data_IF_031130078248
#
_entry.id   IF_031130078248
#
_cell.length_a   1.000
_cell.length_b   1.000
_cell.length_c   1.000
_cell.angle_alpha   90.00
_cell.angle_beta   90.00
_cell.angle_gamma   90.00
#
_symmetry.space_group_name_H-M   'P 1'
#
loop_
_entity.id
_entity.type
_entity.pdbx_description
1 polymer ?
#
# COMPACT_ATOMS: atom_id res chain seq x y z
N UNK A 1 4.23 16.37 -30.98
CA UNK A 1 4.13 16.63 -32.50
C UNK A 1 3.26 15.62 -33.15
N UNK A 2 1.86 15.91 -33.87
CA UNK A 2 1.37 14.98 -34.67
C UNK A 2 1.85 14.57 -36.23
N UNK A 3 2.43 13.38 -36.84
CA UNK A 3 3.03 13.41 -37.85
C UNK A 3 2.20 12.74 -38.52
N UNK A 4 1.80 13.12 -39.93
CA UNK A 4 0.95 12.52 -41.10
C UNK A 4 -0.04 12.08 -40.78
N UNK A 5 -1.14 12.38 -41.76
CA UNK A 5 -2.46 11.59 -42.05
C UNK A 5 -2.46 10.17 -42.48
N UNK A 6 -2.90 9.31 -42.13
CA UNK A 6 -3.27 7.98 -42.50
C UNK A 6 -4.57 7.99 -42.93
N UNK A 7 -5.37 8.45 -44.31
CA UNK A 7 -6.96 8.26 -44.35
C UNK A 7 -7.88 8.44 -42.73
N UNK A 8 -7.62 9.35 -42.20
CA UNK A 8 -8.53 10.06 -40.99
C UNK A 8 -7.90 9.57 -40.11
N UNK A 9 -7.01 8.72 -40.09
CA UNK A 9 -6.01 8.42 -38.87
C UNK A 9 -4.96 9.36 -39.05
N UNK A 10 -3.65 9.58 -37.35
CA UNK A 10 -2.67 9.99 -37.96
C UNK A 10 -2.00 9.40 -36.28
N UNK A 11 -0.65 9.19 -36.35
CA UNK A 11 0.41 9.06 -35.72
C UNK A 11 0.83 10.46 -34.95
N UNK A 12 0.49 10.53 -33.54
CA UNK A 12 0.94 11.61 -32.21
C UNK A 12 2.21 10.58 -31.52
N UNK A 13 2.88 11.85 -31.15
CA UNK A 13 4.11 11.34 -30.61
C UNK A 13 4.14 12.24 -29.70
N UNK A 14 4.27 11.72 -28.44
CA UNK A 14 4.79 13.12 -27.14
C UNK A 14 5.68 11.64 -26.38
N UNK A 15 7.45 13.04 -26.04
CA UNK A 15 8.24 12.49 -25.58
C UNK A 15 8.29 14.17 -23.84
N UNK A 16 9.27 13.35 -23.11
CA UNK A 16 9.16 14.24 -22.49
C UNK A 16 10.59 13.51 -21.35
N UNK A 17 10.40 14.24 -19.88
CA UNK A 17 12.09 14.34 -19.71
C UNK A 17 11.78 14.63 -18.16
N UNK A 18 12.07 14.19 -16.74
CA UNK A 18 11.60 14.59 -15.40
C UNK A 18 13.19 14.50 -14.55
N UNK A 19 13.07 15.77 -13.93
CA UNK A 19 14.40 15.63 -12.75
C UNK A 19 13.71 15.40 -11.64
N UNK A 20 14.11 15.09 -10.36
CA UNK A 20 13.30 15.25 -9.19
C UNK A 20 14.54 14.48 -8.19
N UNK A 21 14.52 16.17 -7.00
CA UNK A 21 15.63 15.34 -6.01
C UNK A 21 14.49 15.13 -4.90
N UNK A 22 14.31 14.15 -3.88
CA UNK A 22 14.00 13.81 -2.82
C UNK A 22 14.71 14.04 -2.19
N UNK A 23 14.57 14.55 -0.60
CA UNK A 23 14.86 14.89 0.82
C UNK A 23 14.20 13.70 2.05
N UNK A 24 14.63 13.27 2.94
CA UNK A 24 13.87 12.72 4.14
C UNK A 24 15.05 12.97 5.67
N UNK A 25 14.61 14.08 6.17
CA UNK A 25 15.49 14.18 7.40
C UNK A 25 14.71 13.73 8.36
N UNK A 26 15.01 13.12 9.37
CA UNK A 26 15.36 13.06 11.22
C UNK A 26 16.02 14.04 11.79
N UNK A 27 15.14 14.91 12.89
CA UNK A 27 16.05 15.69 13.80
C UNK A 27 15.92 14.60 15.25
N UNK A 28 17.30 14.56 16.40
CA UNK A 28 17.17 14.36 17.18
C UNK A 28 16.09 15.13 18.07
N UNK A 29 14.69 14.67 18.62
CA UNK A 29 14.09 15.29 19.95
C UNK A 29 15.46 16.15 21.00
N UNK A 30 14.44 16.41 22.03
CA UNK A 30 15.10 17.23 23.77
C UNK A 30 15.48 15.37 24.51
N UNK A 31 16.86 15.58 24.90
CA UNK A 31 17.00 14.52 26.16
C UNK A 31 15.98 14.19 26.72
N UNK A 32 14.92 14.50 27.28
CA UNK A 32 13.80 14.29 28.17
C UNK A 32 12.81 13.44 27.15
N UNK A 33 12.68 13.52 25.89
CA UNK A 33 12.02 12.91 24.61
C UNK A 33 12.42 11.24 24.84
N UNK A 34 13.66 11.30 24.84
CA UNK A 34 14.18 9.81 24.08
C UNK A 34 14.79 9.23 25.15
N UNK A 35 15.28 9.58 26.09
CA UNK A 35 16.38 8.85 27.40
C UNK A 35 15.67 8.50 27.96
N UNK A 36 15.44 7.32 29.17
CA UNK A 36 15.04 6.61 30.26
C UNK A 36 15.71 7.22 31.16
N UNK A 37 15.23 7.67 32.14
CA UNK A 37 15.58 8.38 33.56
C UNK A 37 15.26 7.80 34.63
N UNK A 38 15.40 7.84 35.67
CA UNK A 38 15.38 7.12 36.97
C UNK A 38 15.03 8.48 38.08
N UNK A 39 13.43 8.43 38.28
CA UNK A 39 13.36 9.54 39.73
C UNK A 39 13.60 9.59 40.71
N UNK A 40 13.58 10.41 41.51
CA UNK A 40 14.17 10.31 43.09
C UNK A 40 13.48 8.75 44.01
N UNK A 41 12.64 8.52 43.66
CA UNK A 41 12.43 7.03 43.95
C UNK A 41 13.61 5.52 44.03
N UNK A 42 14.23 5.78 42.60
CA UNK A 42 14.95 5.00 41.95
C UNK A 42 13.93 4.50 40.86
N UNK A 43 12.77 4.80 40.60
CA UNK A 43 12.54 3.97 39.61
C UNK A 43 12.47 4.40 37.84
N UNK A 44 12.68 3.67 37.07
CA UNK A 44 12.53 4.03 35.66
C UNK A 44 11.62 4.49 35.17
N UNK A 45 11.84 5.97 34.43
CA UNK A 45 11.04 5.65 33.79
C UNK A 45 10.79 6.23 32.30
N UNK A 46 9.73 5.70 31.36
CA UNK A 46 9.90 6.18 29.91
C UNK A 46 9.88 7.61 29.96
N UNK A 47 10.50 7.53 27.94
CA UNK A 47 10.75 9.16 28.04
C UNK A 47 10.01 9.70 27.11
N UNK A 48 9.27 11.02 27.13
CA UNK A 48 8.76 11.49 26.73
C UNK A 48 7.06 11.31 27.01
N UNK A 49 6.44 11.63 25.89
CA UNK A 49 4.73 11.45 26.74
C UNK A 49 4.61 9.86 26.32
N UNK A 50 4.11 9.06 27.02
CA UNK A 50 2.96 7.90 26.49
C UNK A 50 2.74 7.72 24.98
N UNK A 51 3.26 6.64 24.49
CA UNK A 51 3.26 6.43 23.29
C UNK A 51 3.65 7.71 22.00
N UNK A 52 3.96 8.63 22.52
CA UNK A 52 5.09 9.52 21.38
C UNK A 52 6.32 9.75 22.19
N UNK A 53 7.58 8.65 21.94
CA UNK A 53 8.76 9.25 22.37
C UNK A 53 9.16 9.90 21.10
N UNK A 54 10.74 10.78 21.71
CA UNK A 54 11.08 11.63 20.37
C UNK A 54 12.63 10.84 19.97
N UNK A 55 12.58 11.20 18.94
CA UNK A 55 13.84 10.80 18.23
C UNK A 55 15.12 10.19 18.59
N UNK A 56 15.61 9.33 19.28
CA UNK A 56 17.05 9.52 19.51
C UNK A 56 18.40 10.07 18.60
N UNK A 57 19.37 10.35 19.12
CA UNK A 57 20.45 10.53 18.21
C UNK A 57 20.40 9.51 16.82
N UNK A 58 20.43 8.52 17.44
CA UNK A 58 20.77 7.48 16.50
C UNK A 58 19.71 6.95 15.67
N UNK A 59 18.63 7.85 15.75
CA UNK A 59 17.53 7.82 14.74
C UNK A 59 17.59 9.25 13.72
N UNK A 60 18.70 9.76 14.01
CA UNK A 60 18.81 10.99 13.10
C UNK A 60 19.46 10.53 11.82
N UNK A 61 18.60 11.16 10.85
CA UNK A 61 18.76 11.42 9.63
C UNK A 61 18.97 11.77 8.29
N UNK A 62 19.54 12.31 7.33
CA UNK A 62 19.36 13.27 6.32
C UNK A 62 20.14 12.54 4.75
N UNK A 63 18.85 12.07 4.28
CA UNK A 63 19.13 10.87 3.26
C UNK A 63 18.31 11.50 2.24
N UNK A 64 19.23 11.81 0.70
CA UNK A 64 19.00 12.28 -0.52
C UNK A 64 19.04 11.69 -1.46
N UNK A 65 17.71 11.23 -2.67
CA UNK A 65 17.49 10.53 -3.67
C UNK A 65 17.56 11.59 -4.91
N UNK A 66 18.50 10.96 -6.35
CA UNK A 66 18.06 12.15 -7.15
C UNK A 66 17.13 11.40 -7.72
N UNK A 67 16.43 11.32 -8.77
CA UNK A 67 15.91 10.68 -9.55
C UNK A 67 15.73 11.21 -11.37
N UNK A 68 15.99 10.75 -12.29
CA UNK A 68 16.21 11.04 -13.74
C UNK A 68 15.19 10.53 -14.33
N UNK A 69 14.39 10.93 -15.02
CA UNK A 69 13.88 9.94 -16.04
C UNK A 69 13.47 10.44 -17.62
N UNK A 70 13.21 9.72 -18.96
CA UNK A 70 12.76 10.17 -19.59
C UNK A 70 11.62 9.07 -20.35
N UNK A 71 10.86 9.74 -21.01
CA UNK A 71 9.60 9.12 -21.63
C UNK A 71 9.31 9.39 -22.75
N UNK A 72 8.43 8.41 -23.92
CA UNK A 72 7.83 7.90 -24.74
C UNK A 72 6.53 7.65 -25.00
N UNK A 73 5.77 8.27 -25.97
CA UNK A 73 4.00 7.74 -25.87
C UNK A 73 4.15 7.80 -27.46
N UNK A 74 3.59 7.02 -27.87
CA UNK A 74 2.79 6.85 -29.45
C UNK A 74 1.23 6.83 -29.37
N UNK A 75 0.63 7.32 -30.18
CA UNK A 75 -0.52 7.31 -30.50
C UNK A 75 -1.23 6.94 -32.14
N UNK A 76 -1.23 5.41 -32.41
CA UNK A 76 -1.46 5.31 -33.99
C UNK A 76 -3.42 5.14 -33.66
N UNK A 77 -3.93 5.60 -34.70
CA UNK A 77 -5.38 5.62 -35.02
C UNK A 77 -5.54 5.00 -36.60
N UNK A 78 -5.12 3.60 -36.95
CA UNK A 78 -4.92 3.13 -38.27
C UNK A 78 -6.44 3.54 -38.78
N UNK A 79 -7.12 3.57 -38.33
CA UNK A 79 -9.09 3.90 -39.05
C UNK A 79 -9.89 4.64 -37.48
N UNK A 80 -11.00 4.88 -37.61
CA UNK A 80 -11.94 5.95 -37.48
C UNK A 80 -12.26 4.86 -35.97
N UNK A 81 -12.06 3.70 -36.28
CA UNK A 81 -12.52 2.35 -35.52
C UNK A 81 -11.72 2.09 -34.20
N UNK A 82 -10.43 1.96 -34.92
CA UNK A 82 -9.04 1.43 -33.83
C UNK A 82 -7.85 2.61 -33.59
N UNK A 83 -7.83 2.61 -31.94
CA UNK A 83 -6.72 3.25 -31.65
C UNK A 83 -6.02 2.57 -30.84
N UNK A 84 -4.77 2.41 -30.85
CA UNK A 84 -3.71 1.77 -30.46
C UNK A 84 -2.35 2.79 -29.80
N UNK A 85 -2.42 2.75 -28.50
CA UNK A 85 -1.59 3.31 -28.14
C UNK A 85 -0.45 2.69 -27.32
N UNK A 86 1.18 3.26 -27.02
CA UNK A 86 2.26 2.40 -26.81
C UNK A 86 3.10 3.79 -25.87
N UNK A 87 3.64 3.40 -24.59
CA UNK A 87 4.34 4.12 -24.17
C UNK A 87 5.69 3.50 -23.36
N UNK A 88 6.39 3.91 -23.64
CA UNK A 88 7.81 3.16 -22.50
C UNK A 88 8.47 4.69 -21.44
N UNK A 89 8.64 3.93 -20.24
CA UNK A 89 9.77 4.99 -19.54
C UNK A 89 10.58 4.59 -19.08
N UNK A 90 11.72 5.32 -18.71
CA UNK A 90 12.90 4.80 -18.29
C UNK A 90 13.09 5.55 -17.18
N UNK A 91 13.78 5.56 -16.29
CA UNK A 91 14.16 6.74 -15.03
C UNK A 91 15.36 5.94 -14.31
N UNK A 92 16.11 6.51 -13.94
CA UNK A 92 17.16 5.91 -12.67
C UNK A 92 17.23 6.44 -11.75
N UNK A 93 17.52 6.00 -10.26
CA UNK A 93 17.03 6.19 -9.31
C UNK A 93 18.87 6.13 -8.32
N UNK A 94 19.28 7.24 -7.89
CA UNK A 94 20.61 7.48 -7.62
C UNK A 94 21.08 5.93 -5.98
N UNK A 95 19.80 5.72 -5.58
CA UNK A 95 20.09 4.88 -4.51
C UNK A 95 19.73 3.31 -5.09
N UNK A 96 19.00 2.88 -5.93
CA UNK A 96 18.87 1.50 -6.25
C UNK A 96 18.80 1.06 -8.14
N UNK A 97 18.93 1.94 -8.75
CA UNK A 97 19.70 2.49 -10.31
C UNK A 97 18.76 2.20 -11.17
N UNK A 98 17.97 1.84 -12.32
CA UNK A 98 17.45 1.77 -13.38
C UNK A 98 16.45 1.34 -13.44
N UNK A 99 15.11 1.59 -14.04
CA UNK A 99 13.82 1.04 -14.07
C UNK A 99 12.70 1.28 -15.33
N UNK A 100 12.22 0.26 -15.47
CA UNK A 100 11.82 0.82 -16.69
C UNK A 100 10.54 0.68 -16.85
N UNK A 101 9.36 0.84 -17.27
CA UNK A 101 7.99 0.47 -17.50
C UNK A 101 7.29 0.57 -18.86
N UNK A 102 6.65 -0.05 -18.99
CA UNK A 102 5.48 0.09 -20.61
C UNK A 102 4.17 -0.29 -20.47
N UNK A 103 3.63 0.46 -21.41
CA UNK A 103 2.04 0.46 -21.21
C UNK A 103 1.51 -0.01 -23.02
N UNK A 104 0.84 -0.97 -23.39
CA UNK A 104 0.16 -0.82 -24.55
C UNK A 104 -1.40 -0.92 -24.55
N UNK A 105 -2.39 -0.03 -24.78
CA UNK A 105 -3.58 -0.33 -24.93
C UNK A 105 -4.44 0.42 -26.46
N UNK A 106 -5.18 -0.70 -26.34
CA UNK A 106 -6.82 -0.21 -27.03
C UNK A 106 -7.87 0.44 -27.32
N UNK A 107 -7.93 0.72 -27.90
CA UNK A 107 -9.86 1.10 -28.09
C UNK A 107 -10.01 0.72 -29.35
N UNK A 108 -11.35 -0.36 -29.75
CA UNK A 108 -12.23 -0.75 -30.92
C UNK A 108 -13.39 -0.20 -30.77
N UNK A 109 -13.78 0.36 -31.74
CA UNK A 109 -15.56 1.05 -31.86
C UNK A 109 -16.13 -0.57 -32.69
N UNK A 110 -16.39 -1.02 -31.71
CA UNK A 110 -17.28 -2.27 -32.59
C UNK A 110 -18.42 -1.62 -32.94
N UNK A 111 -19.28 -0.93 -32.75
CA UNK A 111 -20.43 0.19 -33.36
C UNK A 111 -20.51 1.80 -32.83
N UNK A 112 -21.33 2.47 -33.67
CA UNK A 112 -21.54 3.57 -32.63
C UNK A 112 -21.78 4.08 -31.27
N UNK A 113 -22.51 3.11 -30.70
CA UNK A 113 -22.64 3.07 -29.94
C UNK A 113 -21.82 2.15 -28.47
N UNK A 114 -20.97 1.42 -28.97
CA UNK A 114 -20.37 0.46 -28.59
C UNK A 114 -18.49 0.35 -28.93
N UNK A 115 -17.59 0.21 -27.75
CA UNK A 115 -16.47 0.04 -27.69
C UNK A 115 -16.33 -0.63 -27.01
N UNK A 116 -15.29 -1.71 -27.34
CA UNK A 116 -13.85 -2.18 -26.71
C UNK A 116 -12.85 -1.42 -25.84
N UNK A 117 -12.35 -1.73 -24.52
CA UNK A 117 -10.94 -1.65 -24.50
C UNK A 117 -10.33 -2.67 -23.64
N UNK A 118 -8.89 -2.30 -23.99
CA UNK A 118 -7.77 -3.30 -23.23
C UNK A 118 -6.86 -2.50 -22.96
N UNK A 119 -6.05 -2.69 -21.92
CA UNK A 119 -4.51 -2.21 -21.64
C UNK A 119 -4.08 -3.46 -20.65
N UNK A 120 -2.46 -3.29 -20.84
CA UNK A 120 -1.18 -4.05 -20.87
C UNK A 120 -0.06 -3.11 -20.65
N UNK A 121 -0.12 -3.45 -18.79
CA UNK A 121 1.37 -2.28 -18.49
C UNK A 121 1.90 -2.81 -17.13
N UNK A 122 3.12 -2.21 -17.21
CA UNK A 122 4.43 -2.90 -16.02
C UNK A 122 4.09 -1.35 -15.56
N UNK A 123 3.91 -1.77 -13.93
CA UNK A 123 4.59 -0.41 -13.46
C UNK A 123 5.52 -0.97 -11.90
N UNK A 124 6.06 -0.18 -11.47
CA UNK A 124 7.03 0.16 -9.97
C UNK A 124 6.56 1.08 -9.06
N UNK A 125 7.18 0.75 -7.73
CA UNK A 125 7.07 1.17 -6.81
C UNK A 125 8.49 1.72 -6.25
N UNK A 126 9.27 2.81 -6.37
CA UNK A 126 10.81 2.78 -5.47
C UNK A 126 10.05 2.62 -3.69
N UNK A 127 11.07 1.87 -2.67
CA UNK A 127 10.89 2.48 -1.35
C UNK A 127 11.11 3.67 -1.04
N UNK A 128 10.04 3.84 -0.49
CA UNK A 128 10.04 5.82 -0.27
C UNK A 128 11.72 5.45 0.83
N UNK A 129 11.97 6.64 0.84
CA UNK A 129 13.34 7.42 1.67
C UNK A 129 12.66 6.84 3.23
N UNK A 130 11.32 6.76 3.61
CA UNK A 130 11.09 6.74 4.73
C UNK A 130 10.48 4.77 5.27
N UNK A 131 10.56 4.28 4.32
CA UNK A 131 10.59 2.57 4.59
C UNK A 131 12.48 2.58 4.38
N UNK A 132 13.18 2.93 4.06
CA UNK A 132 14.93 2.71 3.96
C UNK A 132 15.01 3.22 4.65
N UNK A 133 14.97 4.62 5.74
CA UNK A 133 15.95 5.21 6.25
C UNK A 133 15.07 5.21 7.89
N UNK A 134 14.08 5.29 7.80
CA UNK A 134 12.88 5.20 9.03
C UNK A 134 13.98 4.23 10.42
N UNK A 135 14.13 5.22 11.51
CA UNK A 135 14.40 4.23 12.64
C UNK A 135 13.71 4.53 13.78
N UNK A 136 12.64 3.93 14.73
CA UNK A 136 12.75 4.46 15.83
C UNK A 136 12.85 3.57 17.47
N UNK A 137 13.19 3.86 18.72
CA UNK A 137 13.12 2.83 19.86
C UNK A 137 11.58 3.44 20.23
N UNK A 138 11.09 2.57 20.66
CA UNK A 138 9.95 2.75 21.63
C UNK A 138 9.69 2.23 22.51
N UNK A 139 9.67 2.96 23.89
CA UNK A 139 9.18 2.32 24.70
C UNK A 139 7.68 2.20 25.92
N UNK A 140 7.52 0.85 26.34
CA UNK A 140 6.14 0.43 26.43
C UNK A 140 6.46 -0.29 28.07
N UNK A 141 5.37 -0.46 28.69
CA UNK A 141 5.39 -1.25 29.52
C UNK A 141 4.67 -2.54 29.25
N UNK A 142 5.35 -3.45 29.70
CA UNK A 142 4.82 -4.93 29.64
C UNK A 142 4.94 -6.16 30.49
N UNK A 143 4.06 -6.37 31.49
CA UNK A 143 4.21 -7.08 32.60
C UNK A 143 4.72 -6.40 33.41
N UNK A 144 4.52 -5.00 33.65
CA UNK A 144 5.14 -4.36 34.94
C UNK A 144 6.77 -3.60 34.49
N UNK A 145 7.24 -4.06 33.24
CA UNK A 145 8.76 -3.76 33.06
C UNK A 145 8.63 -2.57 31.70
N UNK A 146 9.57 -2.10 31.77
CA UNK A 146 10.27 -1.07 30.63
C UNK A 146 10.72 -1.88 29.56
N UNK A 147 9.62 -2.08 28.58
CA UNK A 147 10.14 -2.80 27.22
C UNK A 147 10.74 -1.59 26.15
N UNK A 148 11.34 -1.95 25.37
CA UNK A 148 12.13 -1.42 24.36
C UNK A 148 11.75 -2.04 22.91
N UNK A 149 10.96 -1.48 21.69
CA UNK A 149 10.53 -1.96 20.92
C UNK A 149 11.40 -1.20 19.89
N UNK A 150 12.43 -1.19 18.65
CA UNK A 150 13.27 -0.88 17.71
C UNK A 150 12.47 -1.44 16.57
N UNK A 151 12.10 -0.19 15.71
CA UNK A 151 11.98 -0.27 14.12
C UNK A 151 13.74 -0.01 13.49
N UNK A 152 14.00 -0.76 12.99
CA UNK A 152 15.29 -1.14 12.22
C UNK A 152 15.00 -0.11 10.89
N UNK A 153 16.13 0.73 10.76
CA UNK A 153 15.93 0.99 9.31
C UNK A 153 17.15 -0.03 8.26
N UNK A 154 16.86 -0.01 7.15
CA UNK A 154 17.81 -1.07 6.32
C UNK A 154 19.15 -1.37 6.49
N UNK A 155 19.73 0.13 7.01
CA UNK A 155 21.26 -0.02 6.67
C UNK A 155 21.57 -0.19 7.99
N UNK A 156 20.74 -0.42 9.13
CA UNK A 156 20.89 -0.96 10.94
C UNK A 156 21.55 -2.41 10.70
N UNK A 157 22.51 -2.11 11.68
CA UNK A 157 22.89 -3.77 11.73
C UNK A 157 22.28 -5.06 12.38
N UNK A 158 21.26 -4.74 13.20
CA UNK A 158 20.20 -5.58 13.46
C UNK A 158 19.45 -6.27 12.16
N UNK A 159 19.59 -4.98 11.13
CA UNK A 159 18.53 -5.33 9.80
C UNK A 159 19.42 -6.61 9.12
N UNK A 160 20.75 -6.09 8.94
CA UNK A 160 21.57 -7.07 8.50
C UNK A 160 21.88 -8.52 9.32
N UNK A 161 21.82 -7.96 10.05
CA UNK A 161 22.15 -9.67 11.10
C UNK A 161 20.61 -10.42 10.96
N UNK A 162 19.42 -10.02 10.73
CA UNK A 162 17.93 -10.96 10.41
C UNK A 162 18.15 -10.89 8.94
N UNK A 163 19.37 -10.87 8.46
CA UNK A 163 19.65 -11.43 7.24
C UNK A 163 18.40 -10.70 5.86
N UNK A 164 17.73 -9.56 6.16
CA UNK A 164 17.22 -8.68 5.05
C UNK A 164 18.25 -7.98 4.29
N UNK A 165 17.69 -8.12 2.91
CA UNK A 165 18.54 -7.57 1.89
C UNK A 165 18.32 -6.10 1.94
N UNK A 166 19.01 -5.41 0.83
CA UNK A 166 19.01 -3.88 1.02
C UNK A 166 17.47 -3.86 0.35
N UNK A 167 16.89 -2.47 0.60
CA UNK A 167 15.44 -2.68 -0.33
C UNK A 167 15.00 -2.44 -2.03
N UNK A 168 14.29 -2.97 -2.52
CA UNK A 168 14.36 -2.89 -3.95
C UNK A 168 13.02 -1.97 -4.38
N UNK A 169 12.97 -2.02 -5.81
CA UNK A 169 11.69 -1.06 -6.03
C UNK A 169 10.49 -2.94 -6.07
N UNK A 170 9.33 -2.19 -5.68
CA UNK A 170 8.08 -2.68 -5.65
C UNK A 170 7.63 -3.28 -7.36
N UNK A 171 7.17 -4.09 -8.01
CA UNK A 171 6.99 -4.84 -9.47
C UNK A 171 5.71 -4.19 -9.67
N UNK A 172 5.09 -4.57 -10.66
CA UNK A 172 3.44 -4.55 -10.83
C UNK A 172 3.35 -5.08 -12.61
N UNK A 173 2.92 -6.21 -12.87
CA UNK A 173 1.56 -6.11 -14.12
C UNK A 173 0.45 -6.06 -13.78
N UNK A 174 0.38 -5.08 -14.46
CA UNK A 174 -1.63 -4.59 -14.80
C UNK A 174 -2.24 -4.94 -15.75
N UNK A 175 -2.79 -5.95 -15.85
CA UNK A 175 -4.25 -6.07 -17.16
C UNK A 175 -5.21 -5.74 -17.11
N UNK A 176 -6.11 -5.31 -18.13
CA UNK A 176 -7.72 -5.04 -18.17
C UNK A 176 -8.26 -4.80 -19.65
N UNK A 177 -9.79 -5.08 -19.34
CA UNK A 177 -10.55 -5.10 -20.23
C UNK A 177 -11.45 -4.78 -19.83
N UNK A 178 -12.12 -4.32 -20.99
CA UNK A 178 -13.84 -3.61 -20.81
C UNK A 178 -14.18 -3.08 -21.95
N UNK A 179 -15.82 -2.40 -21.83
CA UNK A 179 -16.59 -1.95 -22.40
C UNK A 179 -17.35 -0.72 -22.12
N UNK A 180 -17.15 0.13 -22.94
CA UNK A 180 -18.63 1.03 -23.07
C UNK A 180 -19.47 1.57 -24.12
N UNK A 181 -20.67 1.23 -23.42
CA UNK A 181 -22.07 1.01 -24.39
C UNK A 181 -22.92 2.38 -24.35
N UNK A 182 -23.49 2.64 -25.12
CA UNK A 182 -24.48 3.82 -25.10
C UNK A 182 -25.84 3.37 -25.55
N UNK A 183 -26.87 2.56 -24.86
CA UNK A 183 -28.17 1.98 -25.20
C UNK A 183 -29.28 3.14 -25.60
N UNK A 184 -28.87 4.10 -25.07
CA UNK A 184 -30.03 5.32 -25.35
C UNK A 184 -29.29 6.54 -24.79
N UNK A 185 -29.77 7.78 -26.17
CA UNK A 185 -29.29 8.84 -25.40
C UNK A 185 -29.74 9.28 -23.93
N UNK A 186 -27.96 9.56 -23.68
CA UNK A 186 -27.82 10.13 -22.54
C UNK A 186 -27.59 9.25 -21.47
N UNK A 187 -27.88 8.00 -21.62
CA UNK A 187 -27.21 6.74 -20.90
C UNK A 187 -26.12 6.02 -21.47
N UNK A 188 -24.77 5.84 -20.43
CA UNK A 188 -23.49 5.30 -21.05
C UNK A 188 -23.28 4.00 -19.51
N UNK A 189 -23.35 2.74 -20.57
CA UNK A 189 -22.68 2.12 -19.32
C UNK A 189 -21.00 1.69 -19.64
N UNK A 190 -20.40 1.79 -18.56
CA UNK A 190 -19.10 1.19 -18.40
C UNK A 190 -18.62 0.34 -17.75
N UNK A 191 -18.24 -1.14 -17.92
CA UNK A 191 -17.39 -2.40 -17.50
C UNK A 191 -16.19 -2.51 -17.87
N UNK A 192 -15.60 -2.91 -16.63
CA UNK A 192 -13.81 -3.28 -16.73
C UNK A 192 -13.67 -4.01 -15.62
N UNK A 193 -12.79 -5.21 -16.49
CA UNK A 193 -12.27 -6.06 -15.60
C UNK A 193 -10.91 -6.09 -15.46
N UNK A 194 -9.86 -6.47 -14.04
CA UNK A 194 -9.07 -5.81 -13.95
C UNK A 194 -8.04 -7.22 -13.01
N UNK A 195 -6.67 -6.93 -13.55
CA UNK A 195 -6.18 -7.84 -12.60
C UNK A 195 -4.72 -7.40 -11.84
N UNK A 196 -4.09 -7.01 -11.43
CA UNK A 196 -3.10 -6.23 -11.03
C UNK A 196 -2.45 -7.14 -10.10
N UNK A 197 -1.37 -7.90 -10.63
CA UNK A 197 -0.24 -8.82 -10.03
C UNK A 197 1.42 -8.05 -9.56
N UNK A 198 1.37 -8.03 -8.15
CA UNK A 198 1.98 -6.79 -7.54
C UNK A 198 3.54 -8.20 -6.98
N UNK A 199 4.78 -7.99 -6.94
CA UNK A 199 5.81 -8.86 -6.86
C UNK A 199 6.93 -7.72 -5.64
N UNK A 200 7.48 -8.36 -4.34
CA UNK A 200 8.71 -7.99 -3.34
C UNK A 200 7.70 -6.59 -2.82
N UNK A 201 6.29 -6.65 -2.60
CA UNK A 201 5.98 -5.59 -1.90
C UNK A 201 6.70 -5.40 -0.44
N UNK A 202 6.77 -4.00 -0.13
CA UNK A 202 7.48 -3.49 0.81
C UNK A 202 6.26 -3.68 2.63
N UNK A 203 6.89 -4.70 3.26
CA UNK A 203 6.02 -4.72 4.14
C UNK A 203 7.09 -4.44 5.66
N UNK A 204 6.36 -4.08 6.84
CA UNK A 204 7.01 -3.82 7.85
C UNK A 204 6.49 -5.58 9.02
N UNK A 205 7.61 -6.50 9.54
CA UNK A 205 7.95 -7.62 10.10
C UNK A 205 7.34 -7.52 11.34
N UNK A 206 6.27 -8.19 11.61
CA UNK A 206 5.89 -8.16 13.37
C UNK A 206 7.58 -8.45 14.20
N UNK A 207 7.56 -8.34 15.40
CA UNK A 207 8.17 -8.01 16.60
C UNK A 207 9.05 -9.24 17.20
N UNK A 208 10.44 -9.10 16.63
CA UNK A 208 11.45 -9.91 17.34
C UNK A 208 11.92 -10.32 18.38
N UNK A 209 11.94 -11.32 19.18
CA UNK A 209 12.13 -11.00 20.66
C UNK A 209 13.78 -11.32 20.66
N UNK A 210 14.47 -10.45 21.71
CA UNK A 210 15.73 -10.73 21.70
C UNK A 210 16.01 -11.89 23.05
N UNK A 211 14.83 -12.37 24.02
CA UNK A 211 15.04 -13.72 24.56
C UNK A 211 14.72 -15.31 23.36
N UNK A 212 14.36 -14.96 22.17
CA UNK A 212 14.10 -16.26 21.54
C UNK A 212 15.17 -16.64 20.84
N UNK A 213 15.69 -17.62 21.79
CA UNK A 213 16.69 -18.46 21.58
C UNK A 213 17.14 -19.23 20.15
N UNK A 214 15.77 -19.30 19.33
CA UNK A 214 15.27 -20.00 17.81
C UNK A 214 16.31 -18.60 17.11
N UNK A 215 16.32 -17.66 17.17
CA UNK A 215 16.65 -16.65 16.07
C UNK A 215 18.71 -16.64 16.30
N UNK A 216 18.87 -15.75 15.39
CA UNK A 216 20.37 -16.10 15.23
C UNK A 216 21.20 -15.50 16.41
N UNK A 217 22.40 -16.25 17.25
CA UNK A 217 22.97 -15.30 18.41
C UNK A 217 23.47 -14.00 18.31
N UNK A 218 24.39 -14.08 17.10
CA UNK A 218 24.13 -12.42 16.84
C UNK A 218 23.10 -11.26 17.24
N UNK A 219 22.41 -11.49 16.42
CA UNK A 219 20.84 -10.90 16.36
C UNK A 219 20.40 -10.80 18.01
N UNK A 220 20.27 -11.80 18.32
CA UNK A 220 19.98 -11.61 19.97
C UNK A 220 20.82 -10.53 20.60
N UNK A 221 22.05 -11.09 20.80
CA UNK A 221 23.13 -10.63 21.40
C UNK A 221 23.40 -8.90 21.06
N UNK A 222 23.02 -8.96 19.46
CA UNK A 222 22.93 -7.08 19.58
C UNK A 222 21.96 -6.44 19.90
N UNK A 223 20.97 -6.84 20.31
CA UNK A 223 19.21 -6.91 20.80
C UNK A 223 19.76 -6.42 22.22
N UNK A 224 20.39 -7.65 22.94
CA UNK A 224 20.64 -7.37 24.10
C UNK A 224 21.92 -6.02 24.48
N UNK A 225 22.54 -6.13 23.95
CA UNK A 225 24.11 -4.78 23.96
C UNK A 225 22.95 -3.97 23.58
N UNK A 226 21.94 -3.17 22.79
CA UNK A 226 21.56 -2.44 22.58
C UNK A 226 20.59 -1.83 23.99
N UNK A 227 19.76 -2.51 24.32
CA UNK A 227 18.98 -2.68 25.30
C UNK A 227 17.31 -2.76 24.83
N UNK A 228 17.55 -3.30 23.49
CA UNK A 228 16.37 -3.14 22.80
C UNK A 228 15.47 -4.64 23.05
N UNK A 229 14.74 -5.18 23.53
CA UNK A 229 13.78 -5.93 23.95
C UNK A 229 13.25 -6.71 22.66
N UNK A 230 12.94 -5.95 21.78
CA UNK A 230 12.13 -6.68 20.17
C UNK A 230 12.62 -5.90 19.16
N UNK A 231 12.61 -6.14 18.02
CA UNK A 231 12.99 -5.15 16.66
C UNK A 231 12.07 -5.97 15.66
N UNK A 232 11.41 -4.81 14.52
CA UNK A 232 10.96 -4.72 13.62
C UNK A 232 11.91 -4.30 12.45
N UNK A 233 11.37 -5.43 11.33
CA UNK A 233 12.51 -4.72 9.67
C UNK A 233 11.27 -4.61 8.60
N UNK A 234 11.49 -3.09 8.03
CA UNK A 234 11.18 -3.64 6.34
C UNK A 234 11.88 -4.24 5.49
N UNK A 235 10.78 -5.13 4.51
CA UNK A 235 11.22 -6.08 3.90
C UNK A 235 10.60 -5.91 2.68
N UNK A 236 11.54 -6.59 1.40
CA UNK A 236 10.46 -6.55 -0.05
C UNK A 236 9.74 -8.23 0.57
N UNK A 237 8.86 -8.58 0.66
CA UNK A 237 8.14 -9.96 1.25
C UNK A 237 7.17 -10.23 0.36
N UNK A 238 6.24 -9.57 -0.04
CA UNK A 238 5.11 -10.01 -0.49
C UNK A 238 4.76 -9.96 -1.58
N UNK A 239 3.89 -11.09 -2.29
CA UNK A 239 3.27 -11.16 -3.86
C UNK A 239 2.42 -10.92 -3.30
N UNK A 240 1.38 -10.09 -4.30
CA UNK A 240 -0.37 -9.96 -4.16
C UNK A 240 -1.05 -10.05 -5.44
N UNK A 241 -2.04 -10.76 -5.47
CA UNK A 241 -2.75 -10.53 -6.94
C UNK A 241 -4.21 -9.96 -6.47
N UNK A 242 -4.55 -8.52 -7.22
CA UNK A 242 -5.63 -7.91 -6.89
C UNK A 242 -6.01 -7.98 -8.34
N UNK A 243 -7.61 -8.64 -8.10
CA UNK A 243 -8.50 -8.68 -9.11
C UNK A 243 -9.64 -8.00 -8.94
N UNK A 244 -10.46 -7.29 -10.18
CA UNK A 244 -12.06 -6.74 -10.05
C UNK A 244 -12.74 -6.25 -11.08
N UNK A 245 -13.59 -5.69 -10.82
CA UNK A 245 -14.47 -4.88 -11.76
C UNK A 245 -15.29 -3.89 -11.13
N UNK A 246 -14.94 -2.83 -12.00
CA UNK A 246 -15.35 -1.68 -12.25
C UNK A 246 -16.61 -1.54 -13.02
N UNK A 247 -17.78 -0.95 -12.46
CA UNK A 247 -19.34 -0.48 -13.10
C UNK A 247 -19.61 0.58 -13.14
N UNK A 248 -19.94 1.61 -14.48
CA UNK A 248 -20.16 3.16 -14.29
C UNK A 248 -21.66 3.68 -15.23
N UNK A 249 -22.62 3.59 -14.73
CA UNK A 249 -23.74 3.92 -15.44
C UNK A 249 -24.09 5.16 -15.39
N UNK A 250 -24.07 5.81 -15.88
CA UNK A 250 -24.28 7.68 -15.98
C UNK A 250 -25.27 7.88 -16.98
N UNK A 251 -26.15 8.44 -16.11
CA UNK A 251 -28.30 8.97 -17.19
C UNK A 251 -27.91 10.48 -16.99
N UNK A 252 -28.19 10.82 -18.25
CA UNK A 252 -28.19 12.31 -18.25
C UNK A 252 -29.26 12.97 -18.97
N UNK A 253 -30.15 13.61 -18.76
CA UNK A 253 -31.53 14.11 -19.34
C UNK A 253 -31.07 15.68 -19.55
N UNK A 254 -30.98 16.40 -20.67
CA UNK A 254 -31.53 17.84 -20.78
C UNK A 254 -33.37 17.90 -20.86
N UNK A 255 -33.73 18.11 -19.93
CA UNK A 255 -35.31 17.76 -20.04
C UNK A 255 -35.26 20.03 -20.67
N UNK A 256 -35.04 20.87 -20.60
CA UNK A 256 -35.24 22.23 -21.10
C UNK A 256 -33.59 22.94 -21.42
N UNK A 257 -33.31 24.01 -22.01
CA UNK A 257 -32.10 24.69 -21.62
C UNK A 257 -31.26 25.25 -20.29
N UNK A 258 -32.38 25.19 -20.08
CA UNK A 258 -31.99 25.49 -18.28
C UNK A 258 -32.65 24.51 -16.96
N UNK A 259 -32.85 22.87 -17.92
CA UNK A 259 -33.25 22.54 -17.05
C UNK A 259 -32.41 21.07 -16.85
N UNK A 260 -31.72 20.03 -16.50
CA UNK A 260 -31.23 19.10 -16.42
C UNK A 260 -30.97 18.08 -15.51
N UNK A 261 -31.11 16.97 -15.77
CA UNK A 261 -31.10 15.59 -14.12
C UNK A 261 -29.65 14.94 -15.24
N UNK A 262 -28.87 14.49 -14.21
CA UNK A 262 -28.02 13.62 -13.77
C UNK A 262 -28.13 12.35 -12.40
N UNK A 263 -27.92 11.11 -13.25
CA UNK A 263 -27.38 10.09 -12.18
C UNK A 263 -26.55 9.12 -12.36
N UNK A 264 -26.03 8.99 -11.24
CA UNK A 264 -24.58 8.81 -11.93
C UNK A 264 -23.89 7.25 -10.69
N UNK A 265 -24.63 6.34 -10.88
CA UNK A 265 -23.88 5.24 -10.18
C UNK A 265 -22.30 4.76 -10.96
N UNK A 266 -21.62 4.18 -9.20
CA UNK A 266 -20.34 3.69 -9.32
C UNK A 266 -20.26 2.27 -8.75
N UNK A 267 -19.64 1.52 -8.87
CA UNK A 267 -19.77 -0.13 -7.97
C UNK A 267 -18.03 -0.25 -8.92
N UNK A 268 -17.75 -0.79 -7.62
CA UNK A 268 -16.35 -1.49 -7.58
C UNK A 268 -16.26 -2.26 -6.70
N UNK A 269 -15.91 -3.38 -7.07
CA UNK A 269 -15.73 -5.14 -6.63
C UNK A 269 -14.26 -5.42 -6.78
N UNK A 270 -13.82 -5.97 -5.60
CA UNK A 270 -12.16 -6.25 -5.55
C UNK A 270 -12.12 -7.67 -4.63
N UNK A 271 -11.16 -8.44 -5.28
CA UNK A 271 -10.43 -9.09 -4.09
C UNK A 271 -8.52 -8.84 -4.23
N UNK A 272 -8.30 -9.19 -2.94
CA UNK A 272 -6.58 -9.32 -2.71
C UNK A 272 -6.54 -10.80 -2.23
N UNK A 273 -5.55 -11.52 -2.93
CA UNK A 273 -4.56 -12.69 -2.71
C UNK A 273 -3.21 -12.41 -2.22
N UNK A 274 -2.90 -13.19 -1.08
CA UNK A 274 -1.79 -13.30 -0.95
C UNK A 274 -1.12 -14.31 -2.01
N UNK A 275 0.01 -13.92 -2.67
CA UNK A 275 0.09 -15.21 -3.04
C UNK A 275 1.64 -15.90 -2.80
N UNK A 276 2.50 -15.07 -2.15
CA UNK A 276 3.74 -15.85 -1.28
C UNK A 276 4.31 -14.88 -0.44
N UNK A 277 4.92 -15.02 0.46
CA UNK A 277 5.26 -14.46 1.43
C UNK A 277 6.66 -15.11 1.31
N UNK A 278 8.05 -14.11 1.24
CA UNK A 278 9.38 -14.40 1.20
C UNK A 278 9.96 -14.46 2.47
N UNK A 279 10.28 -15.10 3.62
CA UNK A 279 10.67 -14.86 4.65
C UNK A 279 12.49 -14.84 5.06
N UNK A 280 12.87 -14.08 4.92
CA UNK A 280 14.99 -14.15 5.07
C UNK A 280 15.04 -15.48 6.53
N UNK A 281 15.57 -16.09 5.39
CA UNK A 281 16.46 -17.55 6.17
C UNK A 281 16.94 -17.63 7.99
N UNK A 282 17.59 -16.39 8.16
CA UNK A 282 17.66 -16.19 9.19
C UNK A 282 16.80 -16.01 10.32
N UNK A 283 15.17 -15.42 9.66
CA UNK A 283 14.26 -15.55 10.57
C UNK A 283 13.35 -16.52 10.25
N UNK A 284 13.33 -17.38 9.52
CA UNK A 284 12.74 -18.86 9.27
C UNK A 284 13.04 -19.81 9.72
N UNK A 285 13.57 -19.79 11.03
CA UNK A 285 13.95 -20.76 12.14
C UNK A 285 12.97 -22.16 12.45
N UNK A 286 12.03 -21.10 12.68
CA UNK A 286 10.59 -22.41 13.04
C UNK A 286 9.38 -21.60 12.33
N UNK A 287 8.53 -22.25 12.79
CA UNK A 287 7.26 -22.23 12.14
C UNK A 287 6.47 -20.59 13.30
N UNK A 288 7.28 -20.42 14.35
CA UNK A 288 6.84 -19.55 15.03
C UNK A 288 7.21 -18.01 14.82
N UNK A 289 8.65 -18.03 14.23
CA UNK A 289 9.25 -17.32 13.56
C UNK A 289 8.74 -16.46 12.29
N UNK A 290 8.61 -17.67 11.33
CA UNK A 290 7.91 -17.96 10.65
C UNK A 290 6.72 -16.67 10.60
N UNK A 291 5.78 -16.84 11.41
CA UNK A 291 4.58 -16.35 11.64
C UNK A 291 4.67 -14.91 11.92
N UNK A 292 5.76 -15.09 12.74
CA UNK A 292 5.77 -13.64 13.38
C UNK A 292 6.38 -13.14 12.41
N UNK A 293 6.80 -12.96 11.66
CA UNK A 293 7.92 -12.16 10.09
C UNK A 293 6.77 -11.53 9.43
N UNK A 294 5.96 -12.11 9.11
CA UNK A 294 4.35 -11.64 8.48
C UNK A 294 2.97 -12.67 8.92
N UNK A 295 2.60 -11.90 9.87
CA UNK A 295 1.53 -12.42 10.78
C UNK A 295 0.35 -12.57 9.89
N UNK A 296 -0.81 -13.21 10.57
CA UNK A 296 -2.21 -13.57 9.89
C UNK A 296 -3.09 -12.03 10.26
N UNK A 297 -2.79 -11.35 11.77
CA UNK A 297 -3.08 -9.73 11.55
C UNK A 297 -2.60 -8.75 10.39
N UNK A 298 -1.01 -8.85 10.01
CA UNK A 298 -0.87 -8.21 8.54
C UNK A 298 -1.23 -8.82 7.59
N UNK A 299 -1.80 -9.88 7.24
CA UNK A 299 -2.39 -10.26 6.24
C UNK A 299 -3.66 -9.68 6.18
N UNK A 300 -4.80 -9.40 7.04
CA UNK A 300 -5.73 -9.14 7.08
C UNK A 300 -6.10 -7.62 6.75
N UNK A 301 -4.46 -7.10 7.37
CA UNK A 301 -4.77 -5.40 7.28
C UNK A 301 -4.50 -5.55 5.96
N UNK A 302 -3.03 -6.18 5.15
CA UNK A 302 -3.42 -6.39 3.67
C UNK A 302 -4.22 -6.19 2.73
N UNK A 303 -5.49 -6.78 3.21
CA UNK A 303 -6.71 -7.46 2.38
C UNK A 303 -7.58 -5.98 3.18
N UNK A 304 -7.84 -5.58 4.28
CA UNK A 304 -8.63 -4.90 4.40
C UNK A 304 -7.92 -3.78 4.21
N UNK A 305 -7.09 -3.32 3.54
CA UNK A 305 -6.95 -1.98 2.73
C UNK A 305 -7.90 -0.96 1.90
N UNK A 306 -8.64 -1.70 1.49
CA UNK A 306 -9.66 -1.65 1.09
C UNK A 306 -11.22 -2.57 0.96
N UNK A 307 -12.54 -2.17 0.80
CA UNK A 307 -13.54 -3.45 1.37
C UNK A 307 -13.44 -4.28 -0.16
N UNK A 308 -13.88 -5.01 -0.20
CA UNK A 308 -14.59 -6.20 -0.97
C UNK A 308 -15.34 -5.08 -2.29
N UNK A 309 -16.01 -4.51 -1.64
CA UNK A 309 -17.10 -4.04 -2.93
C UNK A 309 -17.69 -2.74 -2.08
N UNK A 310 -17.57 -1.47 -3.26
CA UNK A 310 -18.24 0.24 -3.16
C UNK A 310 -19.16 0.20 -4.15
N UNK A 311 -20.13 0.82 -3.61
CA UNK A 311 -20.99 1.51 -4.30
C UNK A 311 -21.43 2.64 -4.04
N UNK A 312 -21.32 3.81 -5.27
CA UNK A 312 -21.93 5.54 -4.88
C UNK A 312 -23.14 4.83 -5.65
N UNK A 313 -24.17 6.33 -5.30
CA UNK A 313 -24.87 6.91 -6.53
C UNK A 313 -25.12 8.37 -6.10
N UNK A 314 -25.15 8.99 -7.03
CA UNK A 314 -25.56 10.19 -6.80
C UNK A 314 -26.64 11.05 -8.15
N UNK A 315 -27.16 11.86 -7.22
CA UNK A 315 -28.39 12.40 -8.06
C UNK A 315 -27.75 14.01 -8.11
N UNK A 316 -27.95 15.15 -9.40
CA UNK A 316 -27.96 16.20 -9.46
C UNK A 316 -29.10 16.37 -10.11
N UNK A 317 -29.34 17.87 -10.18
CA UNK A 317 -30.53 18.14 -10.54
C UNK A 317 -30.53 19.77 -10.44
N UNK A 318 -30.19 20.42 -11.96
CA UNK A 318 -30.27 22.05 -12.48
C UNK A 318 -32.02 22.20 -12.67
N UNK A 319 -31.94 23.49 -12.38
CA UNK A 319 -33.00 24.17 -12.91
C UNK A 319 -32.80 25.68 -12.56
N UNK A 320 -32.39 26.39 -13.79
CA UNK A 320 -31.84 27.83 -13.94
C UNK A 320 -30.79 28.15 -13.19
N UNK A 321 -31.00 28.38 -12.14
CA UNK A 321 -29.69 28.80 -10.80
C UNK A 321 -29.84 28.45 -10.03
N UNK A 322 -30.80 27.23 -9.97
CA UNK A 322 -30.44 26.39 -8.55
C UNK A 322 -29.71 25.04 -9.06
N UNK A 323 -29.15 24.47 -8.45
CA UNK A 323 -28.46 23.14 -8.61
C UNK A 323 -28.85 22.17 -7.40
N UNK A 324 -29.50 21.04 -7.30
CA UNK A 324 -29.43 20.55 -5.90
C UNK A 324 -28.69 18.95 -6.38
N UNK A 325 -28.14 18.24 -5.44
CA UNK A 325 -26.89 17.66 -5.60
C UNK A 325 -27.41 16.50 -3.88
N UNK A 326 -27.50 14.89 -4.60
CA UNK A 326 -27.25 14.25 -3.20
C UNK A 326 -26.44 13.37 -3.75
N UNK A 327 -25.49 12.58 -2.50
CA UNK A 327 -25.03 11.32 -2.87
C UNK A 327 -24.90 10.10 -1.79
N UNK A 328 -25.19 9.12 -2.03
CA UNK A 328 -24.80 8.02 -1.33
C UNK A 328 -24.06 7.06 -1.46
N UNK A 329 -23.23 6.98 -0.49
CA UNK A 329 -21.88 5.95 -1.01
C UNK A 329 -22.06 4.98 0.58
N UNK A 330 -21.74 3.30 -0.09
CA UNK A 330 -21.59 2.32 0.86
C UNK A 330 -20.20 2.05 0.34
N UNK A 331 -19.62 1.39 1.36
CA UNK A 331 -18.85 0.57 1.39
C UNK A 331 -18.92 -0.69 2.52
N UNK A 332 -18.28 -2.03 1.35
CA UNK A 332 -18.35 -3.43 1.93
C UNK A 332 -17.56 -3.51 3.74
N UNK A 333 -18.04 -4.99 3.75
CA UNK A 333 -17.41 -5.33 5.28
C UNK A 333 -16.12 -5.41 5.02
N UNK A 334 -15.35 -5.46 6.11
CA UNK A 334 -14.15 -5.28 6.00
C UNK A 334 -13.52 -5.93 7.51
N UNK A 335 -12.85 -7.37 7.54
CA UNK A 335 -12.23 -7.67 8.54
C UNK A 335 -10.88 -7.39 8.76
N UNK A 336 -11.15 -7.04 10.14
CA UNK A 336 -9.72 -6.90 10.55
C UNK A 336 -9.20 -8.00 11.81
N UNK A 337 -8.36 -8.48 12.32
CA UNK A 337 -8.07 -9.24 13.66
C UNK A 337 -7.31 -8.38 14.86
N UNK A 338 -7.48 -8.83 16.17
CA UNK A 338 -7.34 -8.47 17.31
C UNK A 338 -5.82 -8.80 17.03
N UNK A 339 -4.80 -8.10 18.17
CA UNK A 339 -3.87 -8.43 18.55
C UNK A 339 -3.69 -10.15 18.42
N UNK A 340 -4.78 -10.75 19.02
CA UNK A 340 -4.44 -12.20 18.94
C UNK A 340 -3.48 -12.69 19.77
N UNK A 341 -3.06 -12.58 21.04
CA UNK A 341 -2.74 -13.11 22.35
C UNK A 341 -2.74 -12.24 23.36
N UNK A 342 -3.38 -12.95 24.47
CA UNK A 342 -3.43 -12.52 25.93
C UNK A 342 -3.72 -11.95 26.49
N UNK A 343 -4.37 -11.73 27.73
CA UNK A 343 -4.15 -11.46 28.92
C UNK A 343 -4.07 -10.25 29.38
N UNK A 344 -2.83 -9.39 28.21
CA UNK A 344 -2.52 -8.18 28.29
C UNK A 344 -3.50 -6.67 28.60
N UNK A 345 -4.66 -6.74 28.59
CA UNK A 345 -5.78 -6.20 28.53
C UNK A 345 -6.15 -5.41 27.62
N UNK A 346 -5.33 -5.99 26.39
CA UNK A 346 -5.62 -5.05 25.07
C UNK A 346 -6.32 -4.96 24.22
N UNK A 347 -7.05 -6.94 24.37
CA UNK A 347 -7.89 -7.46 23.65
C UNK A 347 -9.18 -7.67 24.70
N UNK A 348 -10.35 -6.50 24.93
CA UNK A 348 -11.60 -6.72 25.62
C UNK A 348 -12.37 -7.95 25.60
N UNK A 349 -12.07 -9.08 24.74
CA UNK A 349 -12.67 -9.80 24.55
C UNK A 349 -11.79 -11.17 24.44
N UNK A 350 -11.51 -11.89 25.59
CA UNK A 350 -10.75 -13.15 25.27
C UNK A 350 -12.01 -14.55 24.34
N UNK A 351 -11.42 -15.06 23.41
CA UNK A 351 -12.40 -15.87 22.41
C UNK A 351 -13.04 -16.86 23.53
N UNK A 352 -14.15 -17.68 23.04
CA UNK A 352 -14.55 -19.52 24.67
C UNK A 352 -13.08 -20.05 23.72
N UNK A 353 -12.22 -19.88 22.98
CA UNK A 353 -11.39 -21.07 22.86
C UNK A 353 -9.85 -20.63 23.56
N UNK A 354 -9.86 -19.87 24.32
CA UNK A 354 -8.58 -19.33 25.21
C UNK A 354 -8.45 -20.34 25.58
N UNK A 355 -6.87 -20.43 26.05
CA UNK A 355 -6.30 -21.79 26.49
C UNK A 355 -6.77 -20.92 28.20
N UNK A 356 -5.88 -22.33 29.29
CA UNK A 356 -6.30 -21.98 30.54
C UNK A 356 -5.63 -20.90 31.34
N UNK A 357 -4.38 -20.28 30.55
CA UNK A 357 -3.73 -19.07 30.54
C UNK A 357 -4.74 -17.72 29.93
N UNK A 358 -5.76 -17.93 29.12
CA UNK A 358 -6.34 -16.68 28.64
C UNK A 358 -5.73 -16.20 27.49
N UNK A 359 -5.19 -17.30 26.69
CA UNK A 359 -4.01 -17.09 25.39
C UNK A 359 -5.07 -17.79 24.16
N UNK A 360 -5.10 -16.82 23.77
CA UNK A 360 -6.29 -17.08 22.37
C UNK A 360 -5.11 -17.98 21.04
N UNK A 361 -5.34 -19.60 21.06
CA UNK A 361 -4.59 -20.22 19.84
C UNK A 361 -4.70 -19.55 18.57
N UNK A 362 -5.75 -18.36 18.22
CA UNK A 362 -6.67 -17.60 16.92
C UNK A 362 -6.79 -16.45 17.22
N UNK A 363 -6.29 -15.49 16.23
CA UNK A 363 -7.09 -14.14 16.40
C UNK A 363 -8.36 -14.02 16.33
N UNK A 364 -8.93 -13.06 17.16
CA UNK A 364 -10.12 -12.60 16.95
C UNK A 364 -10.72 -12.53 15.74
N UNK A 365 -10.98 -12.38 14.93
CA UNK A 365 -11.56 -11.70 13.70
C UNK A 365 -12.82 -10.83 13.93
N UNK A 366 -12.23 -9.57 13.43
CA UNK A 366 -13.33 -8.32 14.06
C UNK A 366 -14.11 -7.94 12.36
N UNK A 367 -15.45 -8.14 12.34
CA UNK A 367 -16.08 -7.72 11.38
C UNK A 367 -16.68 -6.46 11.02
N UNK A 368 -16.52 -5.39 10.75
CA UNK A 368 -17.37 -4.07 10.55
C UNK A 368 -18.21 -3.82 9.54
N UNK A 369 -19.03 -4.08 9.69
CA UNK A 369 -20.33 -3.48 8.53
C UNK A 369 -19.76 -2.09 7.60
N UNK A 370 -20.45 -1.96 6.46
CA UNK A 370 -20.28 -0.98 6.05
C UNK A 370 -21.61 -0.51 6.37
#
# INVERSE_FOLDING_TARGET
KQFGKVNDGGVKVSFGSEFRIENYSIFRGEPASYKLFTNTYGLEQAPGSQGFPGFSPADKVNANRLVSGAYGDLEYTPSERLLLTGAVRLEYYSDFGAVSTFKTSFRYKAADNFNFRGSFSTGYRAPSLQQKYFSNTLTSFSGGELVQSRIANNDDALTKLAGIPALKQETSINTSLGFSWKPAKGLTFTVDGYSIKMKDRVVLSGLFSASDASLPAELTSKLNTLGVSTAQFFSNAVNTTNTGIDMVADYQKKISNTERFKILFVANFQNIAIDEVHIPDALNTNEYNANTFFNDREKYFLKASAPKSKFSTSFDYTKNKISLGARVTYFGDVALTGFGVNGDGINPQVPADADETGNTLVPEIFNYKG
#
